data_IF_072103586588
#
_entry.id   IF_072103586588
#
_cell.length_a   1.000
_cell.length_b   1.000
_cell.length_c   1.000
_cell.angle_alpha   90.00
_cell.angle_beta   90.00
_cell.angle_gamma   90.00
#
_symmetry.space_group_name_H-M   'P 1'
#
loop_
_entity.id
_entity.type
_entity.pdbx_description
1 polymer ?
#
# COMPACT_ATOMS: atom_id res chain seq x y z
N UNK A 1 14.70 49.14 23.32
CA UNK A 1 15.06 47.75 24.60
C UNK A 1 14.07 46.72 24.80
N UNK A 2 13.29 47.30 25.53
CA UNK A 2 12.19 46.47 25.97
C UNK A 2 11.25 46.45 24.82
N UNK A 3 11.07 47.06 24.14
CA UNK A 3 9.93 46.87 22.67
C UNK A 3 10.76 45.96 21.70
N UNK A 4 12.04 45.65 21.77
CA UNK A 4 12.38 44.88 20.78
C UNK A 4 12.31 43.39 21.39
N UNK A 5 12.60 43.42 23.06
CA UNK A 5 12.80 41.96 23.52
C UNK A 5 11.12 41.91 23.53
N UNK A 6 10.15 42.31 23.63
CA UNK A 6 8.93 42.17 23.45
C UNK A 6 8.54 41.79 21.93
N UNK A 7 8.40 42.26 20.73
CA UNK A 7 8.33 41.81 19.68
C UNK A 7 9.59 40.37 19.66
N UNK A 8 10.40 39.82 19.67
CA UNK A 8 11.45 38.78 19.74
C UNK A 8 10.86 38.13 20.83
N UNK A 9 10.23 37.99 22.04
CA UNK A 9 9.26 37.10 22.57
C UNK A 9 7.67 36.61 21.86
N UNK A 10 7.20 37.66 21.13
CA UNK A 10 5.96 37.80 20.41
C UNK A 10 6.58 36.50 19.02
N UNK A 11 7.48 36.73 18.73
CA UNK A 11 8.08 35.99 17.36
C UNK A 11 8.16 34.84 17.71
N UNK A 12 9.24 34.43 18.92
CA UNK A 12 9.40 32.92 19.58
C UNK A 12 8.30 32.49 19.32
N UNK A 13 6.92 33.00 20.35
CA UNK A 13 5.92 32.15 20.96
C UNK A 13 5.01 31.81 19.55
N UNK A 14 4.95 32.37 18.36
CA UNK A 14 4.00 32.56 17.26
C UNK A 14 4.76 31.43 16.34
N UNK A 15 6.11 31.31 16.20
CA UNK A 15 7.19 30.37 15.90
C UNK A 15 6.81 29.20 16.46
N UNK A 16 6.80 28.69 17.80
CA UNK A 16 6.44 27.79 18.37
C UNK A 16 4.96 27.44 18.58
N UNK A 17 3.67 28.39 18.33
CA UNK A 17 2.41 27.91 18.01
C UNK A 17 1.88 27.18 16.92
N UNK A 18 2.49 28.10 15.83
CA UNK A 18 2.63 27.00 14.12
C UNK A 18 3.46 26.01 14.01
N UNK A 19 4.22 25.74 15.46
CA UNK A 19 5.11 24.59 14.95
C UNK A 19 4.15 23.83 15.45
N UNK A 20 3.50 23.76 16.71
CA UNK A 20 2.27 22.57 17.59
C UNK A 20 1.34 22.24 16.66
N UNK A 21 0.71 23.60 15.79
CA UNK A 21 -0.02 23.24 15.33
C UNK A 21 0.28 22.05 13.85
N UNK A 22 1.19 22.23 13.25
CA UNK A 22 2.03 21.36 12.51
C UNK A 22 1.96 20.20 13.00
N UNK A 23 2.60 20.05 14.21
CA UNK A 23 2.68 18.83 15.25
C UNK A 23 1.52 17.71 14.98
N UNK A 24 0.53 18.90 15.65
CA UNK A 24 -1.04 18.03 15.54
C UNK A 24 -1.16 17.53 14.22
N UNK A 25 -1.67 18.50 13.58
CA UNK A 25 -1.88 18.37 12.48
C UNK A 25 -1.38 16.84 11.45
N UNK A 26 -0.59 16.81 11.25
CA UNK A 26 0.44 15.23 11.11
C UNK A 26 0.10 14.31 12.19
N UNK A 27 -0.20 14.03 13.50
CA UNK A 27 -0.74 13.11 13.65
C UNK A 27 -1.99 12.90 14.01
N UNK A 28 -2.66 13.73 13.53
CA UNK A 28 -4.22 13.88 13.13
C UNK A 28 -4.39 12.70 11.89
N UNK A 29 -3.07 13.66 11.13
CA UNK A 29 -3.44 12.89 9.69
C UNK A 29 -2.99 11.35 9.07
N UNK A 30 -1.75 11.16 10.78
CA UNK A 30 -1.44 9.60 10.55
C UNK A 30 -2.42 8.97 11.32
N UNK A 31 -3.13 9.40 12.20
CA UNK A 31 -4.40 8.36 12.72
C UNK A 31 -5.37 7.91 11.59
N UNK A 32 -5.71 8.97 10.90
CA UNK A 32 -6.78 8.96 9.77
C UNK A 32 -6.29 7.76 8.56
N UNK A 33 -4.63 8.06 8.70
CA UNK A 33 -3.98 7.06 7.37
C UNK A 33 -3.74 5.76 7.78
N UNK A 34 -4.00 5.86 9.29
CA UNK A 34 -3.61 4.38 9.57
C UNK A 34 -5.20 3.98 9.53
N UNK A 35 -6.35 4.25 9.55
CA UNK A 35 -7.76 3.80 10.02
C UNK A 35 -8.11 3.00 8.19
N UNK A 36 -8.06 4.00 7.42
CA UNK A 36 -7.96 4.12 6.03
C UNK A 36 -7.44 2.82 5.59
N UNK A 37 -6.18 2.62 5.42
CA UNK A 37 -5.02 1.77 5.65
C UNK A 37 -5.30 0.33 5.64
N UNK A 38 -5.87 0.81 7.51
CA UNK A 38 -5.68 -0.93 8.02
C UNK A 38 -7.76 -1.43 7.09
N UNK A 39 -8.32 -0.69 7.47
CA UNK A 39 -9.69 -0.86 6.54
C UNK A 39 -9.64 -1.18 5.11
N UNK A 40 -9.18 -1.05 4.42
CA UNK A 40 -8.48 -1.34 2.94
C UNK A 40 -7.97 -2.39 2.90
N UNK A 41 -6.79 -3.03 3.70
CA UNK A 41 -6.07 -3.73 4.02
C UNK A 41 -7.04 -5.06 4.13
N UNK A 42 -7.72 -4.90 5.87
CA UNK A 42 -8.56 -6.00 5.84
C UNK A 42 -9.50 -6.24 5.09
N UNK A 43 -10.10 -5.45 4.03
CA UNK A 43 -11.29 -6.02 3.15
C UNK A 43 -10.80 -6.57 1.71
N UNK A 44 -9.37 -6.64 1.53
CA UNK A 44 -8.68 -7.60 0.80
C UNK A 44 -8.40 -8.77 1.69
N UNK A 45 -9.15 -8.86 3.12
CA UNK A 45 -8.52 -9.86 3.86
C UNK A 45 -6.81 -10.81 3.92
N UNK A 46 -5.85 -10.04 3.87
CA UNK A 46 -4.89 -9.48 3.32
C UNK A 46 -4.21 -10.67 4.79
N UNK A 47 -4.55 -10.46 5.75
CA UNK A 47 -4.49 -11.43 7.09
C UNK A 47 -4.84 -12.82 6.73
N UNK A 48 -5.80 -13.40 6.06
CA UNK A 48 -6.50 -14.67 5.80
C UNK A 48 -5.12 -15.13 4.63
N UNK A 49 -4.88 -14.40 3.38
CA UNK A 49 -3.68 -14.69 2.19
C UNK A 49 -2.80 -14.83 3.06
N UNK A 50 -2.12 -14.01 3.80
CA UNK A 50 -0.51 -13.96 4.42
C UNK A 50 -0.47 -15.38 5.50
N UNK A 51 -1.60 -16.01 6.15
CA UNK A 51 -1.71 -17.13 7.28
C UNK A 51 -1.62 -18.36 6.27
N UNK A 52 -2.06 -18.46 5.02
CA UNK A 52 -1.85 -19.35 4.05
C UNK A 52 -0.56 -20.05 3.31
N UNK A 53 0.76 -18.72 3.40
CA UNK A 53 2.26 -19.08 3.40
C UNK A 53 2.75 -19.13 4.74
N UNK A 54 1.85 -19.30 5.91
CA UNK A 54 2.73 -19.31 7.08
C UNK A 54 3.10 -18.39 8.13
N UNK A 55 2.13 -17.05 7.60
CA UNK A 55 2.72 -16.11 8.05
C UNK A 55 1.55 -15.47 9.28
N UNK A 56 1.78 -15.80 10.40
CA UNK A 56 0.49 -15.52 11.35
C UNK A 56 0.51 -14.59 12.17
N UNK A 57 1.58 -13.34 11.88
CA UNK A 57 1.49 -12.34 12.18
C UNK A 57 0.43 -11.19 11.75
N UNK A 58 -0.46 -10.41 12.37
CA UNK A 58 -1.49 -9.09 11.73
C UNK A 58 -0.45 -8.19 10.88
N UNK A 59 -0.24 -8.75 9.91
CA UNK A 59 0.29 -7.85 8.59
C UNK A 59 -0.43 -6.03 8.28
N UNK A 60 -1.95 -6.62 8.28
CA UNK A 60 -2.60 -5.62 8.17
C UNK A 60 -2.30 -4.20 9.03
N UNK A 61 -2.60 -4.66 10.28
CA UNK A 61 -1.63 -3.68 11.72
C UNK A 61 -0.79 -3.75 11.39
N UNK A 62 0.29 -4.13 11.16
CA UNK A 62 1.95 -3.72 10.95
C UNK A 62 2.27 -2.73 9.62
N UNK A 63 1.35 -3.30 8.49
CA UNK A 63 1.91 -2.30 7.70
C UNK A 63 0.84 -1.05 7.63
N UNK A 64 -0.32 -0.70 8.15
CA UNK A 64 -0.95 0.22 8.40
C UNK A 64 -0.06 1.49 9.68
N UNK A 65 0.40 0.45 10.42
CA UNK A 65 1.21 1.11 11.87
C UNK A 65 2.46 2.03 11.40
N UNK A 66 3.31 0.89 9.99
CA UNK A 66 4.56 1.81 9.58
C UNK A 66 3.94 3.00 8.87
N UNK A 67 3.34 2.90 8.01
CA UNK A 67 2.58 3.57 7.40
C UNK A 67 2.81 5.09 7.96
N UNK A 68 1.53 5.17 9.22
CA UNK A 68 0.98 6.01 10.11
C UNK A 68 2.88 6.62 10.97
N UNK A 69 3.59 5.70 11.43
CA UNK A 69 5.15 6.04 12.07
C UNK A 69 5.56 6.85 11.21
N UNK A 70 5.89 6.65 9.67
CA UNK A 70 6.32 7.48 8.51
C UNK A 70 5.70 8.89 8.82
N UNK A 71 4.95 8.94 8.37
CA UNK A 71 3.46 10.32 8.71
C UNK A 71 4.08 11.20 10.22
N UNK A 72 4.20 10.47 11.07
CA UNK A 72 4.76 11.01 12.09
C UNK A 72 5.83 11.14 12.21
N UNK A 73 7.05 10.77 12.01
CA UNK A 73 7.99 10.91 11.40
C UNK A 73 8.30 12.30 10.66
N UNK A 74 7.63 12.27 9.89
CA UNK A 74 7.62 13.90 8.67
C UNK A 74 6.42 14.77 9.08
N UNK A 75 6.35 14.86 10.58
CA UNK A 75 5.19 15.61 11.43
C UNK A 75 6.41 16.70 12.16
N UNK A 76 6.96 15.36 12.91
CA UNK A 76 8.32 15.58 13.91
C UNK A 76 9.63 16.62 13.29
N UNK A 77 9.85 16.21 11.83
CA UNK A 77 10.84 16.77 11.13
C UNK A 77 10.51 17.83 10.72
N UNK A 78 9.26 18.40 10.35
CA UNK A 78 8.51 19.51 10.05
C UNK A 78 8.29 20.83 11.60
N UNK A 79 8.26 20.27 12.45
CA UNK A 79 8.36 20.46 13.64
C UNK A 79 9.54 21.68 14.25
N UNK A 80 10.35 20.70 14.12
CA UNK A 80 11.49 20.86 14.32
C UNK A 80 12.89 21.88 13.40
N UNK A 81 11.80 21.69 11.99
CA UNK A 81 12.45 22.85 11.22
C UNK A 81 11.74 23.92 11.12
N UNK A 82 10.48 24.09 11.88
CA UNK A 82 9.46 25.30 12.18
C UNK A 82 10.36 26.22 13.42
N UNK A 83 11.05 25.60 14.15
CA UNK A 83 11.77 25.77 15.29
C UNK A 83 13.04 26.09 15.26
N UNK A 84 13.74 25.94 13.81
CA UNK A 84 14.77 26.37 13.48
C UNK A 84 16.02 25.91 14.21
N UNK A 85 15.78 24.46 15.03
CA UNK A 85 16.69 23.44 15.34
C UNK A 85 17.13 22.91 14.12
N UNK A 86 16.56 21.99 13.09
CA UNK A 86 17.64 21.36 12.07
C UNK A 86 17.63 22.47 11.30
N UNK A 87 18.89 22.14 10.64
CA UNK A 87 19.77 22.91 9.39
C UNK A 87 19.00 21.70 8.14
N UNK A 88 18.93 22.74 7.29
CA UNK A 88 17.68 22.54 5.81
C UNK A 88 18.93 21.29 5.44
N UNK A 89 20.11 21.10 5.16
CA UNK A 89 20.66 19.86 4.99
C UNK A 89 20.34 18.52 5.36
N UNK A 90 20.10 18.84 7.06
CA UNK A 90 19.66 17.27 7.57
C UNK A 90 17.58 17.25 7.24
N UNK A 91 17.49 18.32 6.98
CA UNK A 91 15.81 17.91 7.10
C UNK A 91 15.67 17.19 4.96
N UNK A 92 16.11 17.69 4.78
CA UNK A 92 16.65 17.23 3.31
C UNK A 92 17.20 15.63 3.42
N UNK A 93 18.40 15.56 3.68
CA UNK A 93 18.61 14.19 4.22
C UNK A 93 17.28 12.71 5.12
N UNK A 94 16.89 13.70 5.90
CA UNK A 94 15.32 12.52 6.20
C UNK A 94 14.50 12.55 5.30
N UNK A 95 14.07 13.63 4.52
CA UNK A 95 13.31 13.64 3.21
C UNK A 95 13.69 12.79 2.30
N UNK A 96 15.44 12.70 1.60
CA UNK A 96 15.88 11.53 1.13
C UNK A 96 15.33 9.99 1.43
N UNK A 97 15.76 9.96 2.80
CA UNK A 97 15.52 8.26 2.88
C UNK A 97 14.21 8.22 3.06
N UNK A 98 13.39 8.87 3.52
CA UNK A 98 12.10 8.69 3.73
C UNK A 98 11.18 8.07 2.23
N UNK A 99 11.52 9.10 1.24
CA UNK A 99 11.35 9.10 0.28
C UNK A 99 11.91 7.76 -0.32
N UNK A 100 13.36 7.18 -0.06
CA UNK A 100 13.51 6.16 -1.01
C UNK A 100 12.56 4.82 -0.03
N UNK A 101 12.47 4.77 1.25
CA UNK A 101 12.05 4.17 2.14
C UNK A 101 10.60 3.81 1.18
N UNK A 102 9.54 5.17 1.29
CA UNK A 102 8.26 5.23 0.38
C UNK A 102 8.53 3.92 -1.05
N UNK A 103 8.73 4.76 -1.79
CA UNK A 103 9.35 4.26 -3.30
C UNK A 103 9.95 2.87 -3.58
N UNK A 104 10.24 2.19 -2.28
CA UNK A 104 10.87 0.88 -2.44
C UNK A 104 9.56 0.04 -1.68
N UNK A 105 8.62 0.40 -0.96
CA UNK A 105 7.61 0.08 -0.65
C UNK A 105 6.30 -0.14 -1.88
N UNK A 106 6.36 0.83 -2.65
CA UNK A 106 5.47 1.09 -3.76
C UNK A 106 6.42 0.38 -5.28
N UNK A 107 7.18 0.26 -5.08
CA UNK A 107 8.09 -0.84 -6.20
C UNK A 107 7.50 -2.12 -5.85
N UNK A 108 7.67 -2.88 -4.69
CA UNK A 108 7.54 -4.06 -3.42
C UNK A 108 5.74 -4.13 -4.15
N UNK A 109 4.91 -3.49 -3.61
CA UNK A 109 3.88 -3.53 -4.37
C UNK A 109 2.57 -3.63 -5.67
N UNK A 110 3.58 -3.12 -6.37
CA UNK A 110 3.22 -2.57 -8.11
C UNK A 110 2.81 -3.87 -8.74
N UNK A 111 3.27 -5.27 -8.22
CA UNK A 111 2.64 -6.45 -8.97
C UNK A 111 1.71 -6.72 -8.11
N UNK A 112 1.66 -6.58 -6.70
CA UNK A 112 0.45 -7.44 -6.16
C UNK A 112 -0.77 -6.60 -6.55
N UNK A 113 -0.81 -5.23 -6.27
CA UNK A 113 -1.93 -4.09 -6.39
C UNK A 113 -2.68 -4.86 -7.52
N UNK A 114 -2.36 -5.06 -8.87
CA UNK A 114 -3.08 -5.05 -9.96
C UNK A 114 -3.35 -6.35 -9.57
N UNK A 115 -2.68 -7.55 -9.24
CA UNK A 115 -3.50 -8.40 -9.46
C UNK A 115 -4.54 -9.36 -7.84
N UNK A 116 -4.14 -8.30 -7.19
CA UNK A 116 -5.74 -8.80 -5.96
C UNK A 116 -6.48 -7.54 -6.50
N UNK A 117 -6.22 -6.57 -7.25
CA UNK A 117 -7.73 -5.97 -7.83
C UNK A 117 -8.33 -6.96 -9.07
N UNK A 118 -7.80 -7.76 -10.12
CA UNK A 118 -8.15 -8.53 -11.09
C UNK A 118 -8.97 -9.49 -10.15
N UNK A 119 -8.15 -10.37 -8.77
CA UNK A 119 -8.91 -11.48 -8.59
C UNK A 119 -10.77 -10.61 -7.68
N UNK A 120 -10.32 -9.65 -7.63
CA UNK A 120 -11.76 -8.82 -6.88
C UNK A 120 -12.99 -9.10 -7.96
N UNK A 121 -12.37 -8.64 -9.19
CA UNK A 121 -13.09 -8.61 -10.43
C UNK A 121 -13.82 -9.90 -11.00
N UNK A 122 -12.43 -11.00 -10.72
CA UNK A 122 -12.75 -12.37 -11.05
C UNK A 122 -13.78 -12.94 -10.71
N UNK A 123 -13.86 -12.86 -9.28
CA UNK A 123 -15.00 -13.36 -8.21
C UNK A 123 -16.02 -12.67 -8.20
N UNK A 124 -16.23 -11.52 -8.32
CA UNK A 124 -17.43 -10.41 -8.82
C UNK A 124 -18.08 -10.83 -9.72
N UNK A 125 -17.37 -11.03 -11.13
CA UNK A 125 -18.00 -11.58 -12.53
C UNK A 125 -18.30 -13.01 -12.39
N UNK A 126 -17.59 -13.63 -11.87
CA UNK A 126 -17.95 -15.45 -11.68
C UNK A 126 -17.23 -15.84 -13.09
N UNK A 127 -16.95 -15.62 -13.97
CA UNK A 127 -16.48 -15.31 -15.16
C UNK A 127 -15.52 -16.41 -15.26
N UNK A 128 -14.65 -16.67 -14.68
CA UNK A 128 -13.43 -17.68 -14.56
C UNK A 128 -13.66 -18.07 -13.10
N UNK A 129 -13.87 -19.41 -13.62
CA UNK A 129 -13.80 -20.52 -12.05
C UNK A 129 -13.32 -21.73 -12.58
N UNK A 130 -13.23 -22.40 -11.51
CA UNK A 130 -12.65 -23.53 -11.48
C UNK A 130 -13.44 -24.24 -11.91
N UNK A 131 -13.05 -25.27 -13.03
CA UNK A 131 -12.96 -26.27 -14.15
C UNK A 131 -13.38 -26.15 -15.24
N UNK A 132 -13.62 -24.60 -15.54
CA UNK A 132 -13.61 -23.59 -16.36
C UNK A 132 -12.76 -23.75 -17.61
N UNK A 133 -12.72 -23.83 -19.03
CA UNK A 133 -11.62 -24.08 -19.78
C UNK A 133 -11.30 -22.71 -20.23
N UNK A 134 -10.30 -21.99 -20.19
CA UNK A 134 -9.80 -20.58 -20.74
C UNK A 134 -8.86 -20.83 -21.43
N UNK A 135 -8.94 -19.70 -22.54
CA UNK A 135 -7.76 -19.47 -23.20
C UNK A 135 -7.32 -17.78 -23.28
N UNK A 136 -6.44 -17.74 -22.64
CA UNK A 136 -5.29 -16.08 -22.45
C UNK A 136 -3.98 -15.97 -22.80
N UNK A 137 -3.94 -14.97 -24.41
CA UNK A 137 -3.15 -14.80 -24.95
C UNK A 137 -2.61 -16.10 -25.92
N UNK A 138 -1.61 -16.98 -25.35
CA UNK A 138 -1.19 -18.01 -26.05
C UNK A 138 -1.35 -19.31 -25.07
N UNK A 139 -1.66 -18.92 -23.74
CA UNK A 139 -1.89 -19.97 -22.46
C UNK A 139 -3.30 -20.33 -22.91
N UNK A 140 -3.63 -21.94 -22.95
CA UNK A 140 -4.74 -22.59 -23.02
C UNK A 140 -4.92 -23.58 -21.69
N UNK A 141 -5.78 -23.70 -21.57
CA UNK A 141 -6.45 -25.02 -20.38
C UNK A 141 -7.38 -24.45 -19.44
N UNK A 142 -7.37 -25.70 -18.71
CA UNK A 142 -8.98 -25.87 -17.58
C UNK A 142 -8.50 -25.10 -16.26
N UNK A 143 -8.71 -24.09 -15.59
CA UNK A 143 -8.79 -23.84 -14.17
C UNK A 143 -8.93 -24.53 -13.42
N UNK A 144 -7.83 -24.48 -12.46
CA UNK A 144 -7.79 -25.69 -11.23
C UNK A 144 -7.98 -24.62 -9.65
N UNK A 145 -7.32 -23.91 -9.88
CA UNK A 145 -7.55 -22.69 -8.63
C UNK A 145 -7.59 -21.44 -9.03
N UNK A 146 -8.29 -20.38 -8.53
CA UNK A 146 -8.21 -18.88 -8.58
C UNK A 146 -7.27 -18.70 -7.37
N UNK A 147 -6.46 -18.31 -6.97
CA UNK A 147 -5.54 -18.14 -6.03
C UNK A 147 -5.89 -16.32 -5.98
N UNK A 148 -5.29 -15.54 -4.85
CA UNK A 148 -5.57 -14.02 -5.10
C UNK A 148 -4.65 -13.36 -5.87
N UNK A 149 -3.55 -13.69 -6.15
CA UNK A 149 -2.34 -13.48 -6.63
C UNK A 149 -2.57 -14.10 -8.52
N UNK A 150 -2.75 -15.11 -8.75
CA UNK A 150 -2.50 -15.65 -9.87
C UNK A 150 -3.89 -17.08 -9.75
N UNK A 151 -3.61 -17.29 -11.07
CA UNK A 151 -5.01 -18.42 -11.43
C UNK A 151 -4.18 -19.76 -11.95
N UNK A 152 -4.56 -20.39 -11.53
CA UNK A 152 -4.00 -22.02 -12.01
C UNK A 152 -4.70 -23.00 -12.99
N UNK A 153 -4.09 -22.93 -13.78
CA UNK A 153 -4.34 -23.27 -15.01
C UNK A 153 -3.66 -24.98 -15.42
N UNK A 154 -4.02 -25.57 -15.79
CA UNK A 154 -3.58 -27.05 -16.39
C UNK A 154 -3.93 -26.97 -17.57
N UNK A 155 -2.83 -27.24 -18.75
CA UNK A 155 -2.81 -27.27 -20.07
C UNK A 155 -3.12 -29.15 -20.49
N UNK A 156 -3.47 -28.77 -21.81
CA UNK A 156 -3.57 -29.77 -22.52
C UNK A 156 -2.57 -31.36 -22.03
N UNK A 157 -1.30 -31.01 -21.57
CA UNK A 157 -0.07 -31.50 -21.58
C UNK A 157 -0.10 -31.99 -20.28
N UNK A 158 -0.69 -31.93 -19.13
CA UNK A 158 -1.06 -32.22 -17.72
C UNK A 158 -0.19 -30.76 -17.27
N UNK A 159 0.78 -29.83 -17.89
CA UNK A 159 1.44 -29.45 -16.84
C UNK A 159 0.41 -28.02 -16.10
N UNK A 160 0.64 -27.67 -14.82
CA UNK A 160 0.35 -26.45 -14.22
C UNK A 160 1.06 -25.12 -14.67
N UNK A 161 0.17 -24.19 -14.97
CA UNK A 161 0.31 -22.85 -15.35
C UNK A 161 -0.01 -21.84 -14.03
N UNK A 162 0.96 -21.02 -13.51
CA UNK A 162 0.64 -20.12 -13.06
C UNK A 162 0.20 -18.53 -13.29
N UNK A 163 -0.92 -18.32 -13.83
CA UNK A 163 -1.33 -16.93 -14.27
C UNK A 163 -1.61 -16.23 -13.81
N UNK A 164 -0.94 -14.57 -13.85
CA UNK A 164 -1.32 -13.61 -13.03
C UNK A 164 -2.52 -13.13 -13.12
N UNK A 165 -3.61 -12.63 -11.97
CA UNK A 165 -5.12 -12.12 -12.56
C UNK A 165 -4.90 -11.56 -12.97
N UNK A 166 -4.13 -10.04 -13.44
CA UNK A 166 -4.03 -9.05 -13.76
C UNK A 166 -3.95 -9.50 -15.24
N UNK A 167 -3.23 -10.04 -15.86
CA UNK A 167 -2.99 -10.60 -17.26
C UNK A 167 -5.04 -10.90 -17.95
N UNK A 168 -5.36 -11.24 -16.73
CA UNK A 168 -7.33 -11.56 -17.76
C UNK A 168 -7.71 -10.06 -17.33
N UNK A 169 -7.33 -9.09 -16.86
CA UNK A 169 -7.64 -7.60 -17.02
C UNK A 169 -7.26 -6.94 -18.50
N UNK A 170 -5.71 -7.14 -18.24
CA UNK A 170 -4.78 -6.63 -19.25
C UNK A 170 -4.91 -6.87 -20.73
N UNK A 171 -5.79 -8.28 -20.90
CA UNK A 171 -5.51 -9.12 -22.47
C UNK A 171 -7.24 -9.41 -22.43
N UNK A 172 -7.17 -9.56 -24.25
CA UNK A 172 -8.68 -10.46 -24.76
C UNK A 172 -8.27 -11.87 -24.10
N UNK A 173 -9.36 -12.50 -23.65
CA UNK A 173 -9.66 -14.13 -23.37
C UNK A 173 -10.95 -14.84 -23.35
N UNK A 174 -10.78 -15.72 -23.93
CA UNK A 174 -12.12 -16.47 -24.30
C UNK A 174 -12.61 -17.49 -23.52
N UNK A 175 -13.58 -17.52 -22.83
CA UNK A 175 -14.30 -19.00 -22.76
C UNK A 175 -14.96 -20.16 -23.51
N UNK A 176 -14.21 -21.15 -23.31
CA UNK A 176 -15.05 -22.17 -24.15
C UNK A 176 -16.28 -22.67 -23.45
N UNK A 177 -17.16 -22.53 -23.96
CA UNK A 177 -18.34 -23.84 -23.82
C UNK A 177 -17.65 -24.73 -23.45
N UNK A 178 -18.55 -26.14 -22.85
CA UNK A 178 -17.61 -27.15 -22.63
C UNK A 178 -19.14 -27.47 -23.40
N UNK A 179 -19.01 -28.84 -24.74
CA UNK A 179 -19.87 -29.33 -25.52
C UNK A 179 -19.81 -30.64 -24.93
#
# INVERSE_FOLDING_TARGET
MVEEVVKAAESYFHTIAIGFVILIAFFILGILIKKIVYKVLKEFELNKIMSKIGITSNVEKGISWLLSFLIYLVGIALFLDQLNILNKIFLLVIGAILMLIILTFFVGLKDVIPNLVAWVFIQRKGTIKEGRRVEVREIAGVVENVGYLETEIRTERGDILYVPNALFMKSKFSLKKEK
#
